data_IF_024963733928
#
_entry.id   IF_024963733928
#
_cell.length_a   1.000
_cell.length_b   1.000
_cell.length_c   1.000
_cell.angle_alpha   90.00
_cell.angle_beta   90.00
_cell.angle_gamma   90.00
#
_symmetry.space_group_name_H-M   'P 1'
#
loop_
_entity.id
_entity.type
_entity.pdbx_description
1 polymer ?
#
# COMPACT_ATOMS: atom_id res chain seq x y z
N UNK A 1 -5.33 -16.88 7.13
CA UNK A 1 -4.57 -15.61 6.62
C UNK A 1 -2.86 -15.84 6.66
N UNK A 2 -2.39 -15.50 5.93
CA UNK A 2 -0.95 -15.39 5.96
C UNK A 2 -0.62 -13.67 5.25
N UNK A 3 1.25 -13.64 6.00
CA UNK A 3 1.25 -11.87 5.42
C UNK A 3 2.73 -12.12 5.79
N UNK A 4 3.47 -11.21 4.53
CA UNK A 4 5.10 -11.18 4.67
C UNK A 4 5.57 -10.07 4.30
N UNK A 5 6.65 -9.26 4.65
CA UNK A 5 7.10 -8.21 4.16
C UNK A 5 7.49 -8.59 2.75
N UNK A 6 7.40 -7.52 1.88
CA UNK A 6 8.28 -7.95 0.62
C UNK A 6 9.56 -8.19 0.61
N UNK A 7 10.06 -9.48 0.08
CA UNK A 7 11.49 -9.28 0.09
C UNK A 7 12.23 -8.87 -1.14
N UNK A 8 11.58 -8.10 -1.98
CA UNK A 8 12.35 -7.74 -3.34
C UNK A 8 12.42 -6.15 -2.78
N UNK A 9 12.29 -5.96 -1.81
CA UNK A 9 12.98 -4.31 -0.95
C UNK A 9 14.36 -4.59 -0.84
N UNK A 10 14.76 -6.07 -0.75
CA UNK A 10 16.84 -6.13 -0.88
C UNK A 10 17.14 -5.06 -2.33
N UNK A 11 16.59 -5.32 -3.35
CA UNK A 11 17.13 -4.78 -4.82
C UNK A 11 16.45 -3.30 -4.92
N UNK A 12 15.41 -3.19 -3.99
CA UNK A 12 14.65 -1.59 -3.93
C UNK A 12 13.84 -1.76 -3.24
N UNK A 13 13.78 -0.35 -2.61
CA UNK A 13 12.50 0.20 -1.62
C UNK A 13 11.20 0.53 -2.18
N UNK A 14 11.09 0.49 -3.73
CA UNK A 14 10.31 0.87 -4.44
C UNK A 14 10.01 0.22 -5.56
N UNK A 15 9.16 0.50 -6.54
CA UNK A 15 9.31 -0.25 -7.81
C UNK A 15 10.01 0.13 -8.34
N UNK A 16 9.78 1.55 -8.98
CA UNK A 16 11.12 2.12 -9.41
C UNK A 16 12.33 1.54 -9.23
N UNK A 17 12.82 1.94 -8.25
CA UNK A 17 14.81 1.38 -7.92
C UNK A 17 14.46 -0.04 -8.11
N UNK A 18 13.47 -0.94 -8.16
CA UNK A 18 13.76 -2.26 -8.96
C UNK A 18 13.73 -2.94 -10.37
N UNK A 19 13.00 -1.76 -11.22
CA UNK A 19 12.81 -1.67 -12.50
C UNK A 19 14.41 -1.03 -12.60
N UNK A 20 15.25 -0.05 -11.85
CA UNK A 20 16.19 0.22 -12.42
C UNK A 20 17.49 -0.64 -12.53
N UNK A 21 17.46 -1.17 -11.20
CA UNK A 21 18.18 -2.30 -11.05
C UNK A 21 18.19 -3.53 -12.00
N UNK A 22 17.32 -4.01 -12.29
CA UNK A 22 17.00 -4.66 -13.61
C UNK A 22 17.64 -3.86 -14.94
N UNK A 23 17.69 -2.68 -14.86
CA UNK A 23 18.16 -2.15 -16.06
C UNK A 23 19.84 -2.62 -15.99
N UNK A 24 20.39 -2.25 -14.62
CA UNK A 24 21.89 -1.96 -14.72
C UNK A 24 22.84 -3.69 -14.95
N UNK A 25 21.77 -4.22 -14.26
CA UNK A 25 22.09 -6.14 -13.81
C UNK A 25 20.82 -6.66 -14.69
N UNK A 26 20.57 -7.22 -15.38
CA UNK A 26 19.16 -8.15 -16.09
C UNK A 26 19.21 -9.21 -15.35
N UNK A 27 20.09 -9.78 -14.76
CA UNK A 27 20.07 -11.25 -13.61
C UNK A 27 19.38 -10.63 -12.34
N UNK A 28 19.46 -9.61 -11.76
CA UNK A 28 18.44 -8.93 -11.08
C UNK A 28 16.98 -9.26 -11.13
N UNK A 29 16.76 -9.52 -12.46
CA UNK A 29 14.97 -9.96 -12.79
C UNK A 29 14.38 -11.33 -12.07
N UNK A 30 15.51 -12.32 -12.67
CA UNK A 30 15.77 -13.53 -11.65
C UNK A 30 15.38 -13.24 -10.57
N UNK A 31 16.55 -13.12 -9.99
CA UNK A 31 16.30 -12.83 -8.71
C UNK A 31 15.18 -12.13 -7.77
N UNK A 32 14.47 -11.01 -8.32
CA UNK A 32 12.92 -10.60 -8.20
C UNK A 32 12.22 -11.79 -8.30
N UNK A 33 12.39 -12.30 -9.49
CA UNK A 33 10.95 -13.40 -9.40
C UNK A 33 11.34 -14.42 -8.44
N UNK A 34 12.67 -14.81 -8.11
CA UNK A 34 12.59 -15.68 -7.40
C UNK A 34 12.34 -15.37 -5.49
N UNK A 35 12.60 -14.11 -5.23
CA UNK A 35 12.32 -13.12 -4.14
C UNK A 35 10.84 -13.46 -3.70
N UNK A 36 9.95 -13.56 -5.05
CA UNK A 36 8.63 -12.70 -4.92
C UNK A 36 7.72 -14.52 -4.43
N UNK A 37 8.60 -15.26 -5.33
CA UNK A 37 8.18 -16.70 -5.24
C UNK A 37 8.24 -17.36 -4.35
N UNK A 38 9.31 -17.17 -3.66
CA UNK A 38 10.02 -17.63 -2.18
C UNK A 38 8.50 -16.76 -1.59
N UNK A 39 8.12 -15.47 -1.30
CA UNK A 39 7.32 -15.06 -0.77
C UNK A 39 6.20 -16.00 -0.23
N UNK A 40 5.53 -15.74 -1.57
CA UNK A 40 4.32 -16.80 -2.05
C UNK A 40 3.81 -17.64 -1.74
N UNK A 41 5.55 -19.31 -1.79
CA UNK A 41 5.83 -20.04 -1.30
C UNK A 41 5.38 -19.95 0.08
N UNK A 42 5.82 -19.57 0.77
CA UNK A 42 5.84 -19.18 2.65
C UNK A 42 4.60 -18.96 2.85
N UNK A 43 4.16 -18.31 2.01
CA UNK A 43 2.37 -17.82 2.65
C UNK A 43 1.47 -19.08 2.43
N UNK A 44 2.00 -19.47 1.05
CA UNK A 44 0.67 -21.11 0.89
C UNK A 44 0.92 -21.35 1.97
N UNK A 45 2.09 -22.36 2.11
CA UNK A 45 2.44 -23.33 3.10
C UNK A 45 2.29 -22.74 4.52
N UNK A 46 2.01 -21.53 5.22
CA UNK A 46 1.74 -21.25 6.54
C UNK A 46 0.22 -21.16 6.13
N UNK A 47 -0.77 -20.85 5.44
CA UNK A 47 -2.32 -20.57 5.00
C UNK A 47 -2.28 -21.97 5.04
N UNK A 48 -1.93 -23.31 4.39
CA UNK A 48 -2.29 -24.94 4.63
C UNK A 48 -1.76 -24.95 5.49
N UNK A 49 -1.16 -25.50 6.56
CA UNK A 49 -0.83 -25.58 7.87
C UNK A 49 -2.11 -24.59 8.73
N UNK A 50 -2.61 -23.79 8.88
CA UNK A 50 -3.70 -22.98 9.32
C UNK A 50 -4.96 -23.72 9.05
N UNK A 51 -4.76 -24.43 7.65
CA UNK A 51 -6.05 -24.92 6.86
C UNK A 51 -6.26 -26.26 7.61
N UNK A 52 -5.16 -26.98 7.96
CA UNK A 52 -4.78 -28.39 7.78
C UNK A 52 -5.10 -29.18 6.96
N UNK A 53 -4.79 -28.86 5.10
CA UNK A 53 -4.62 -29.60 4.19
C UNK A 53 -3.38 -29.14 3.52
N UNK A 54 -2.75 -30.02 2.82
CA UNK A 54 -1.60 -30.33 2.28
C UNK A 54 -1.36 -28.99 1.13
N UNK A 55 -0.42 -28.94 0.28
CA UNK A 55 -0.41 -27.50 -0.53
C UNK A 55 -1.13 -27.97 -1.60
N UNK A 56 -0.69 -29.70 -2.38
CA UNK A 56 -1.21 -29.93 -2.97
C UNK A 56 -2.66 -29.89 -3.33
N UNK A 57 -3.93 -30.06 -2.18
CA UNK A 57 -4.82 -29.97 -2.57
C UNK A 57 -5.42 -28.88 -2.92
N UNK A 58 -4.43 -27.72 -2.97
CA UNK A 58 -4.95 -26.01 -3.17
C UNK A 58 -5.16 -26.32 -5.03
N UNK A 59 -6.43 -26.21 -5.40
CA UNK A 59 -6.12 -26.81 -7.04
C UNK A 59 -6.78 -25.56 -7.59
N UNK A 60 -6.70 -24.23 -7.28
CA UNK A 60 -6.36 -22.91 -7.80
C UNK A 60 -5.79 -21.59 -6.77
N UNK A 61 -5.46 -20.91 -7.56
CA UNK A 61 -5.02 -19.90 -6.73
C UNK A 61 -5.33 -18.46 -8.15
N UNK A 62 -5.42 -17.20 -7.74
CA UNK A 62 -5.72 -15.73 -7.95
C UNK A 62 -4.61 -14.94 -7.25
N UNK A 63 -3.81 -14.41 -8.41
CA UNK A 63 -3.50 -12.97 -7.83
C UNK A 63 -3.34 -11.36 -8.74
N UNK A 64 -3.70 -10.62 -7.57
CA UNK A 64 -4.00 -9.75 -8.00
C UNK A 64 -2.53 -8.85 -7.69
N UNK A 65 -2.15 -7.72 -8.37
CA UNK A 65 -1.19 -6.91 -7.91
C UNK A 65 -1.21 -5.66 -9.07
N UNK A 66 -0.48 -4.68 -8.83
CA UNK A 66 0.09 -3.72 -10.46
C UNK A 66 0.57 -4.40 -11.02
N UNK A 67 0.89 -3.60 -12.27
CA UNK A 67 1.53 -4.54 -13.40
C UNK A 67 2.50 -4.87 -13.42
N UNK A 68 3.79 -3.63 -12.71
CA UNK A 68 4.40 -4.10 -12.83
C UNK A 68 5.07 -5.12 -11.68
N UNK A 69 4.50 -5.38 -10.96
CA UNK A 69 4.80 -6.13 -9.64
C UNK A 69 4.43 -8.20 -10.73
N UNK A 70 3.29 -7.86 -11.22
CA UNK A 70 2.87 -9.19 -12.09
C UNK A 70 4.35 -9.11 -13.22
N UNK A 71 4.71 -8.28 -13.78
CA UNK A 71 6.00 -8.82 -14.24
C UNK A 71 6.45 -9.28 -13.49
N UNK A 72 7.51 -8.68 -12.68
CA UNK A 72 8.30 -9.15 -11.57
C UNK A 72 7.99 -11.04 -11.18
N UNK A 73 6.85 -11.05 -11.12
CA UNK A 73 5.95 -12.42 -10.62
C UNK A 73 6.17 -13.55 -11.66
N UNK A 74 6.04 -13.12 -12.94
CA UNK A 74 6.10 -13.45 -14.09
C UNK A 74 7.51 -14.19 -15.01
N UNK A 75 8.20 -13.13 -14.14
CA UNK A 75 10.06 -12.96 -14.82
C UNK A 75 9.98 -12.56 -15.96
N UNK A 76 9.02 -11.32 -16.34
CA UNK A 76 8.89 -10.85 -17.27
C UNK A 76 9.76 -8.89 -16.98
N UNK A 77 10.36 -8.91 -17.90
CA UNK A 77 11.40 -7.14 -18.07
C UNK A 77 10.28 -6.30 -18.03
N UNK A 78 9.67 -5.31 -16.76
CA UNK A 78 8.71 -4.56 -16.96
C UNK A 78 9.32 -3.28 -17.72
N UNK A 79 10.62 -2.91 -18.21
CA UNK A 79 11.46 -1.81 -18.87
C UNK A 79 10.44 -0.97 -19.67
N UNK A 80 9.22 -1.57 -20.27
CA UNK A 80 8.47 -1.29 -21.54
C UNK A 80 7.51 -0.22 -21.05
N UNK A 81 7.30 -0.47 -19.65
CA UNK A 81 6.21 0.66 -19.17
C UNK A 81 6.91 2.10 -18.57
N UNK A 82 8.34 2.12 -19.08
CA UNK A 82 9.06 3.81 -19.18
C UNK A 82 8.89 4.10 -20.21
N UNK A 83 9.07 3.16 -21.56
CA UNK A 83 9.22 3.08 -22.99
C UNK A 83 7.98 3.60 -23.62
N UNK A 84 8.11 4.81 -24.91
CA UNK A 84 7.15 5.31 -25.83
C UNK A 84 6.93 3.66 -26.81
N UNK A 85 5.72 3.15 -26.95
CA UNK A 85 4.28 3.64 -26.64
C UNK A 85 3.85 3.33 -24.87
N UNK A 86 4.69 2.86 -24.09
CA UNK A 86 4.30 2.84 -22.29
C UNK A 86 3.48 1.63 -22.22
N UNK A 87 3.72 0.45 -23.09
CA UNK A 87 2.80 -0.54 -23.20
C UNK A 87 3.62 -1.62 -22.37
N UNK A 88 3.16 -2.47 -21.26
CA UNK A 88 3.43 -3.33 -20.66
C UNK A 88 3.86 -4.56 -21.65
N UNK A 89 4.61 -5.60 -21.26
CA UNK A 89 4.65 -7.26 -21.97
C UNK A 89 3.40 -7.51 -22.66
N UNK A 90 2.44 -7.62 -21.15
CA UNK A 90 0.78 -8.55 -21.07
C UNK A 90 0.33 -7.13 -20.22
N UNK A 91 -1.49 -7.13 -20.94
CA UNK A 91 -2.09 -6.63 -19.92
C UNK A 91 -2.77 -7.82 -19.03
N UNK A 92 -3.07 -9.01 -19.83
CA UNK A 92 -3.54 -10.53 -19.30
C UNK A 92 -2.63 -11.41 -19.57
N UNK A 93 -1.99 -12.31 -18.51
CA UNK A 93 -1.04 -13.45 -19.08
C UNK A 93 -1.76 -14.24 -19.37
N UNK A 94 -3.31 -14.56 -18.70
CA UNK A 94 -4.07 -15.65 -19.18
C UNK A 94 -3.80 -16.80 -17.63
N UNK A 95 -4.06 -18.01 -17.92
CA UNK A 95 -4.16 -18.87 -17.07
C UNK A 95 -2.81 -19.87 -17.23
N UNK A 96 -2.42 -20.28 -15.85
CA UNK A 96 -0.76 -20.29 -15.93
C UNK A 96 -0.37 -21.58 -15.50
N UNK A 97 0.06 -22.77 -14.88
CA UNK A 97 0.54 -23.63 -14.45
C UNK A 97 1.21 -23.48 -12.99
N UNK A 98 0.63 -23.82 -11.59
CA UNK A 98 1.62 -24.05 -10.83
C UNK A 98 3.11 -24.14 -11.04
N UNK A 99 2.83 -24.69 -11.12
CA UNK A 99 4.51 -25.97 -11.64
C UNK A 99 5.55 -25.33 -12.39
N UNK A 100 4.94 -24.39 -13.54
CA UNK A 100 5.89 -23.68 -14.26
C UNK A 100 6.35 -22.00 -13.50
N UNK A 101 5.99 -22.11 -12.17
CA UNK A 101 6.22 -21.00 -11.40
C UNK A 101 7.29 -21.65 -10.35
N UNK A 102 7.39 -23.23 -10.07
CA UNK A 102 7.97 -24.02 -8.97
C UNK A 102 6.55 -23.91 -7.65
N UNK A 103 5.41 -23.40 -8.10
CA UNK A 103 4.70 -23.16 -6.83
C UNK A 103 3.85 -24.28 -6.27
N UNK A 104 4.10 -24.53 -4.88
CA UNK A 104 4.13 -26.15 -4.11
C UNK A 104 2.64 -26.88 -4.45
N UNK A 105 1.55 -25.93 -5.04
CA UNK A 105 0.10 -26.27 -5.75
C UNK A 105 -0.45 -27.55 -6.45
N UNK A 106 -1.40 -27.66 -6.60
CA UNK A 106 -1.72 -28.78 -8.26
C UNK A 106 -1.74 -27.88 -9.15
N UNK A 107 -2.77 -26.75 -8.83
CA UNK A 107 -3.29 -26.06 -9.55
C UNK A 107 -2.87 -25.27 -10.87
N UNK A 108 -4.05 -24.57 -10.85
CA UNK A 108 -3.93 -23.41 -11.43
C UNK A 108 -3.65 -21.72 -11.22
N UNK A 109 -2.83 -21.04 -11.88
CA UNK A 109 -2.93 -19.51 -11.38
C UNK A 109 -3.89 -18.77 -12.51
N UNK A 110 -4.76 -17.90 -11.91
CA UNK A 110 -5.27 -16.69 -12.32
C UNK A 110 -4.43 -15.77 -11.98
N UNK A 111 -4.00 -15.14 -13.37
CA UNK A 111 -3.42 -13.37 -12.78
C UNK A 111 -4.56 -12.63 -12.98
N UNK A 112 -4.93 -11.43 -12.16
CA UNK A 112 -6.04 -10.53 -12.52
C UNK A 112 -5.68 -9.87 -13.42
N UNK A 113 -6.08 -9.40 -14.93
CA UNK A 113 -5.73 -8.89 -15.57
C UNK A 113 -5.50 -7.03 -15.37
N UNK A 114 -4.59 -6.58 -16.36
CA UNK A 114 -3.83 -5.26 -15.64
C UNK A 114 -5.33 -4.23 -16.61
N UNK A 115 -5.68 -2.99 -16.89
CA UNK A 115 -5.94 -2.10 -17.54
C UNK A 115 -4.91 -1.78 -18.58
N UNK A 116 -4.12 -0.96 -18.07
CA UNK A 116 -2.75 0.11 -18.06
C UNK A 116 -1.74 -0.05 -17.40
N UNK A 117 -1.01 0.29 -17.90
CA UNK A 117 0.60 0.56 -17.00
C UNK A 117 -0.04 0.40 -15.42
N UNK A 118 -0.37 1.44 -15.00
CA UNK A 118 -0.57 2.01 -13.49
C UNK A 118 -2.19 1.34 -13.34
N UNK A 119 -2.54 0.62 -13.91
CA UNK A 119 -4.16 -0.10 -13.26
C UNK A 119 -3.83 -1.19 -13.79
N UNK A 120 -3.32 -2.24 -12.90
CA UNK A 120 -2.78 -3.69 -12.80
C UNK A 120 -4.10 -4.42 -12.16
N UNK A 121 -3.50 -5.75 -11.59
CA UNK A 121 -4.98 -6.49 -11.39
C UNK A 121 -5.12 -6.43 -9.80
N UNK A 122 -4.52 -4.95 -9.09
CA UNK A 122 -4.65 -4.84 -8.00
C UNK A 122 -6.24 -3.91 -7.96
N UNK A 123 -6.50 -3.16 -9.07
CA UNK A 123 -7.73 -2.38 -9.20
C UNK A 123 -8.88 -3.23 -9.83
N UNK A 124 -8.28 -4.16 -10.52
CA UNK A 124 -9.60 -4.86 -11.58
C UNK A 124 -9.99 -5.88 -10.27
N UNK A 125 -9.04 -6.52 -9.19
CA UNK A 125 -9.34 -7.20 -8.21
C UNK A 125 -10.22 -6.26 -7.21
N UNK A 126 -10.20 -5.08 -6.73
CA UNK A 126 -10.39 -3.78 -6.15
C UNK A 126 -12.13 -4.10 -6.36
N UNK A 127 -11.86 -3.92 -7.76
CA UNK A 127 -13.57 -3.26 -8.53
C UNK A 127 -14.12 -4.28 -8.45
N UNK A 128 -13.93 -5.80 -8.41
CA UNK A 128 -14.96 -7.29 -7.88
C UNK A 128 -15.27 -7.20 -6.84
N UNK A 129 -14.71 -6.70 -5.73
CA UNK A 129 -15.00 -6.60 -4.91
C UNK A 129 -16.39 -5.37 -4.02
N UNK A 130 -16.41 -4.64 -5.57
CA UNK A 130 -17.72 -3.21 -5.21
C UNK A 130 -18.86 -3.64 -6.41
N UNK A 131 -19.51 -3.25 -6.50
CA UNK A 131 -20.77 -3.46 -6.90
C UNK A 131 -20.78 -2.20 -8.59
N UNK A 132 -19.69 -1.91 -8.51
CA UNK A 132 -19.69 -0.17 -9.35
C UNK A 132 -19.73 -0.42 -10.70
N UNK A 133 -19.73 -1.53 -11.23
CA UNK A 133 -19.98 -2.42 -12.71
C UNK A 133 -21.35 -2.48 -12.68
N UNK A 134 -22.76 -2.50 -11.48
CA UNK A 134 -23.48 -3.57 -11.34
C UNK A 134 -24.33 -2.05 -11.07
N UNK A 135 -23.98 -1.16 -10.14
CA UNK A 135 -25.27 -0.11 -9.97
C UNK A 135 -25.14 1.22 -10.57
N UNK A 136 -26.54 1.65 -10.74
CA UNK A 136 -26.80 2.67 -10.77
C UNK A 136 -26.32 4.13 -10.87
N UNK A 137 -26.28 4.23 -9.25
CA UNK A 137 -25.87 5.50 -8.88
C UNK A 137 -24.11 5.61 -9.26
N UNK A 138 -24.11 6.81 -9.20
CA UNK A 138 -22.20 7.65 -9.58
C UNK A 138 -21.54 7.18 -8.60
N UNK A 139 -20.25 6.12 -8.45
CA UNK A 139 -19.74 6.01 -7.10
C UNK A 139 -18.19 6.20 -7.75
N UNK A 140 -17.67 6.25 -6.53
CA UNK A 140 -15.94 6.63 -6.52
C UNK A 140 -15.28 5.12 -5.64
N UNK A 141 -14.62 4.62 -6.66
CA UNK A 141 -13.76 3.84 -5.67
C UNK A 141 -11.82 4.34 -6.16
N UNK A 142 -11.31 4.27 -4.85
CA UNK A 142 -10.12 4.89 -4.49
C UNK A 142 -9.09 4.04 -4.19
N UNK A 143 -8.12 3.97 -4.74
CA UNK A 143 -6.71 2.88 -4.38
C UNK A 143 -5.73 3.99 -3.77
N UNK A 144 -5.45 3.90 -2.38
CA UNK A 144 -4.47 4.89 -2.00
C UNK A 144 -3.11 4.03 -1.60
N UNK A 145 -1.97 4.05 -2.33
CA UNK A 145 -1.10 3.55 -2.32
C UNK A 145 0.04 4.51 -2.71
N UNK A 146 1.15 3.95 -3.08
CA UNK A 146 2.31 4.67 -3.45
C UNK A 146 1.76 5.81 -4.76
N UNK A 147 0.86 5.19 -5.80
CA UNK A 147 0.15 6.14 -6.73
C UNK A 147 -1.23 5.95 -5.92
N UNK A 148 -2.02 7.20 -6.55
CA UNK A 148 -3.50 7.23 -6.56
C UNK A 148 -4.46 6.53 -7.62
N UNK A 149 -4.62 5.39 -7.34
CA UNK A 149 -5.82 4.65 -8.52
C UNK A 149 -7.04 5.17 -8.19
N UNK A 150 -7.88 6.22 -9.03
CA UNK A 150 -9.29 6.02 -9.08
C UNK A 150 -10.34 5.53 -10.03
N UNK A 151 -11.31 4.68 -9.83
CA UNK A 151 -12.50 4.52 -10.88
C UNK A 151 -13.47 4.97 -10.41
N UNK A 152 -13.81 6.03 -11.42
CA UNK A 152 -15.41 6.68 -10.99
C UNK A 152 -16.32 6.09 -12.40
N UNK A 153 -17.39 5.69 -11.71
CA UNK A 153 -18.90 4.96 -13.03
C UNK A 153 -19.61 4.36 -12.16
N UNK A 154 -20.81 4.07 -13.19
CA UNK A 154 -21.62 2.68 -12.60
C UNK A 154 -21.80 1.85 -13.40
N UNK A 155 -22.51 1.09 -13.61
CA UNK A 155 -23.21 -0.02 -14.47
C UNK A 155 -22.91 0.41 -15.94
N UNK A 156 -22.99 1.95 -16.59
CA UNK A 156 -23.18 2.69 -17.82
C UNK A 156 -21.41 3.21 -18.58
N UNK A 157 -20.92 2.94 -17.35
CA UNK A 157 -18.98 3.36 -17.73
C UNK A 157 -18.50 3.29 -16.73
N UNK A 158 -17.15 3.18 -16.99
CA UNK A 158 -15.93 3.45 -15.68
C UNK A 158 -14.98 4.03 -16.78
N UNK A 159 -14.92 5.49 -15.92
CA UNK A 159 -13.65 6.29 -15.74
C UNK A 159 -12.19 5.84 -15.30
N UNK A 160 -11.15 5.41 -15.47
CA UNK A 160 -10.44 5.37 -14.81
C UNK A 160 -8.92 6.07 -14.94
N UNK A 161 -8.77 6.44 -14.04
CA UNK A 161 -7.36 7.18 -13.79
C UNK A 161 -5.91 6.71 -12.64
N UNK A 162 -4.67 6.99 -12.74
CA UNK A 162 -3.92 6.83 -11.57
C UNK A 162 -3.26 8.38 -11.68
N UNK A 163 -2.81 8.57 -10.31
CA UNK A 163 -2.52 9.73 -10.13
C UNK A 163 -1.08 9.79 -9.30
N UNK A 164 0.20 10.36 -9.58
CA UNK A 164 1.11 10.13 -8.90
C UNK A 164 1.60 10.72 -7.34
N UNK A 165 0.65 10.16 -6.17
CA UNK A 165 0.73 10.38 -5.30
C UNK A 165 1.94 10.88 -4.82
N UNK A 166 3.11 9.61 -5.20
CA UNK A 166 4.13 9.47 -4.25
C UNK A 166 4.00 8.34 -3.17
N UNK A 167 5.00 8.66 -2.39
CA UNK A 167 4.63 7.42 -1.31
C UNK A 167 4.70 8.41 0.10
N UNK A 168 3.85 9.22 -0.03
CA UNK A 168 3.47 10.49 0.57
C UNK A 168 2.46 9.42 2.14
N UNK A 169 1.89 8.48 1.76
CA UNK A 169 1.39 7.30 3.06
C UNK A 169 1.93 6.28 3.40
N UNK A 170 3.16 6.27 2.80
CA UNK A 170 3.95 5.38 3.39
C UNK A 170 4.98 5.70 4.16
N UNK A 171 4.66 6.58 5.14
CA UNK A 171 5.59 7.07 5.86
C UNK A 171 6.28 8.38 5.77
N UNK A 172 6.31 8.86 4.29
CA UNK A 172 7.36 9.83 4.19
C UNK A 172 6.67 11.24 4.13
N UNK A 173 5.42 11.68 5.01
CA UNK A 173 4.87 12.64 5.26
C UNK A 173 5.22 13.31 6.37
N UNK A 174 5.67 12.52 7.40
CA UNK A 174 5.93 12.73 8.86
C UNK A 174 6.98 12.25 9.14
N UNK A 175 8.13 13.17 9.90
CA UNK A 175 8.96 12.65 10.40
C UNK A 175 8.85 11.21 11.44
N UNK A 176 7.96 11.05 11.95
CA UNK A 176 7.55 9.80 12.67
C UNK A 176 7.01 8.89 12.37
N UNK A 177 6.56 8.96 10.62
CA UNK A 177 6.54 8.38 9.85
C UNK A 177 6.62 6.87 9.41
N UNK A 178 6.38 5.82 9.45
CA UNK A 178 6.74 4.57 9.17
C UNK A 178 5.57 3.54 8.28
N UNK A 179 5.85 2.35 8.18
CA UNK A 179 5.40 1.21 7.40
C UNK A 179 4.18 0.97 8.33
N UNK A 180 3.03 0.27 8.01
CA UNK A 180 2.22 -0.60 8.91
C UNK A 180 2.90 -1.77 9.31
N UNK A 181 3.99 -1.67 10.14
CA UNK A 181 4.82 -2.09 10.97
C UNK A 181 4.03 -2.36 12.63
N UNK A 182 4.57 -3.64 13.23
CA UNK A 182 4.42 -3.90 14.67
C UNK A 182 4.90 -2.29 15.49
N UNK A 183 4.20 -2.27 16.19
CA UNK A 183 4.31 -0.41 17.10
C UNK A 183 3.84 1.10 16.37
N UNK A 184 3.28 0.43 14.98
CA UNK A 184 3.08 1.80 13.97
C UNK A 184 1.64 2.29 14.29
N UNK A 185 1.12 3.45 14.65
CA UNK A 185 0.23 3.61 14.81
C UNK A 185 -0.71 3.95 13.61
N UNK A 186 -1.93 3.04 13.80
CA UNK A 186 -2.72 2.77 12.17
C UNK A 186 -3.98 3.49 12.60
N UNK A 187 -4.75 3.99 13.87
CA UNK A 187 -5.51 4.38 14.08
C UNK A 187 -5.80 5.30 15.11
N UNK A 188 -6.52 6.33 14.88
CA UNK A 188 -6.41 7.70 15.46
C UNK A 188 -8.04 8.10 15.60
N UNK A 189 -8.66 8.70 17.22
CA UNK A 189 -9.30 8.76 17.46
C UNK A 189 -9.19 10.24 18.19
N UNK A 190 -10.17 11.41 18.10
CA UNK A 190 -10.29 12.15 19.08
C UNK A 190 -11.48 12.34 19.42
N UNK A 191 -11.64 12.20 21.19
CA UNK A 191 -13.17 12.09 21.68
C UNK A 191 -13.57 13.38 21.76
N UNK A 192 -15.12 13.46 22.19
CA UNK A 192 -15.62 14.54 23.08
C UNK A 192 -15.13 14.78 23.82
N UNK A 193 -14.22 14.50 24.78
CA UNK A 193 -13.27 15.22 25.67
C UNK A 193 -11.92 15.77 24.96
N UNK A 194 -12.13 15.93 23.66
CA UNK A 194 -11.24 16.48 22.97
C UNK A 194 -9.28 16.17 23.66
N UNK A 195 -9.80 14.79 23.70
CA UNK A 195 -8.87 13.64 23.80
C UNK A 195 -7.96 12.69 22.21
N UNK A 196 -7.07 12.94 22.48
CA UNK A 196 -6.55 12.08 21.37
C UNK A 196 -6.28 9.99 21.66
N UNK A 197 -6.99 9.23 21.33
CA UNK A 197 -7.05 7.90 21.43
C UNK A 197 -6.36 7.56 19.89
N UNK A 198 -5.27 6.35 20.29
CA UNK A 198 -4.69 5.84 19.20
C UNK A 198 -4.67 4.17 19.38
N UNK A 199 -4.43 3.45 18.16
CA UNK A 199 -4.36 1.90 18.20
C UNK A 199 -2.76 2.06 17.41
N UNK A 200 -2.04 0.70 17.90
CA UNK A 200 -0.90 0.20 17.21
C UNK A 200 -0.94 -0.99 16.51
N UNK A 201 -0.58 -1.45 15.65
CA UNK A 201 -0.33 -2.53 15.10
C UNK A 201 0.33 -3.49 16.17
N UNK A 202 -0.47 -4.24 16.31
CA UNK A 202 -0.21 -5.29 17.20
C UNK A 202 -0.14 -5.32 18.43
N UNK A 203 -0.96 -4.17 18.77
CA UNK A 203 -0.88 -3.57 20.32
C UNK A 203 0.29 -3.11 20.94
N UNK A 204 1.15 -2.70 20.06
CA UNK A 204 2.76 -2.78 20.74
C UNK A 204 3.40 -1.25 21.17
N UNK A 205 3.44 -0.89 22.21
CA UNK A 205 4.00 0.82 22.11
C UNK A 205 4.30 1.20 20.94
N UNK A 206 4.08 2.84 20.79
CA UNK A 206 4.03 3.45 19.29
C UNK A 206 5.50 4.06 19.12
N UNK A 207 5.97 3.65 18.12
CA UNK A 207 7.54 3.93 17.51
C UNK A 207 7.33 4.80 16.25
N UNK A 208 5.81 5.34 15.62
CA UNK A 208 5.71 6.57 14.39
C UNK A 208 4.47 5.82 14.46
N UNK A 209 4.17 6.35 13.18
CA UNK A 209 2.31 6.71 12.31
C UNK A 209 2.46 6.25 11.08
N UNK A 210 1.84 5.39 10.65
CA UNK A 210 1.55 4.75 9.27
C UNK A 210 0.73 5.40 8.65
N UNK A 211 0.53 4.80 7.42
CA UNK A 211 -0.52 5.83 6.49
C UNK A 211 -1.74 6.46 7.15
N UNK A 212 -2.86 4.95 7.37
CA UNK A 212 -4.07 4.84 7.83
C UNK A 212 -3.78 5.85 8.92
N UNK A 213 -2.92 5.71 9.94
CA UNK A 213 -2.66 6.15 11.27
C UNK A 213 -2.74 8.23 10.81
N UNK A 214 -2.08 8.12 10.11
CA UNK A 214 -1.73 9.92 9.17
C UNK A 214 -3.39 10.48 8.98
N UNK A 215 -3.92 9.74 8.09
CA UNK A 215 -5.43 9.82 7.57
C UNK A 215 -6.43 10.12 8.87
N UNK A 216 -6.62 9.32 9.78
CA UNK A 216 -7.52 9.64 10.82
C UNK A 216 -6.78 10.48 11.48
N UNK A 217 -5.27 10.89 11.72
CA UNK A 217 -5.12 12.31 12.64
C UNK A 217 -5.84 13.45 11.48
N UNK A 218 -5.57 13.56 10.23
CA UNK A 218 -5.92 14.67 9.81
C UNK A 218 -7.63 15.07 9.74
N UNK A 219 -8.10 13.63 9.82
CA UNK A 219 -9.71 13.52 9.53
C UNK A 219 -10.12 13.90 10.72
N UNK A 220 -9.86 13.59 12.05
CA UNK A 220 -10.73 13.76 13.12
C UNK A 220 -9.79 15.01 13.44
N UNK A 221 -8.84 15.54 13.27
CA UNK A 221 -8.32 17.00 13.45
C UNK A 221 -9.24 18.23 12.92
N UNK A 222 -9.57 17.55 11.73
CA UNK A 222 -10.35 18.70 10.84
C UNK A 222 -11.82 18.85 11.29
N UNK A 223 -12.51 17.46 11.95
CA UNK A 223 -13.95 17.49 12.61
C UNK A 223 -14.17 17.79 14.18
N UNK A 224 -12.74 17.79 14.67
CA UNK A 224 -12.36 18.34 15.80
C UNK A 224 -12.54 19.83 15.85
N UNK A 225 -12.04 20.26 14.96
CA UNK A 225 -11.73 21.54 14.78
C UNK A 225 -10.03 21.92 15.20
N UNK A 226 -9.27 21.17 15.09
CA UNK A 226 -7.96 21.17 15.70
C UNK A 226 -6.91 21.84 14.47
N UNK A 227 -7.75 21.50 13.10
CA UNK A 227 -7.37 22.17 11.72
C UNK A 227 -8.07 22.78 10.93
N UNK A 228 -7.96 23.75 10.37
CA UNK A 228 -8.68 24.22 9.90
C UNK A 228 -9.10 24.05 8.52
N UNK A 229 -10.29 24.70 7.55
CA UNK A 229 -10.24 24.01 5.87
C UNK A 229 -9.07 24.63 5.21
N UNK A 230 -8.19 25.47 5.95
CA UNK A 230 -6.73 26.03 4.87
C UNK A 230 -5.51 24.51 5.20
N UNK A 231 -6.07 24.08 5.71
CA UNK A 231 -5.03 22.94 6.51
C UNK A 231 -4.11 23.40 7.90
N UNK A 232 -4.32 24.75 8.27
CA UNK A 232 -3.74 25.27 9.51
C UNK A 232 -4.30 24.95 10.76
N UNK A 233 -3.21 24.33 11.69
CA UNK A 233 -3.64 23.95 13.41
C UNK A 233 -3.59 24.48 14.31
N UNK A 234 -4.76 24.80 14.70
CA UNK A 234 -5.22 25.70 15.81
C UNK A 234 -5.11 25.59 17.11
N UNK A 235 -3.80 26.19 17.71
CA UNK A 235 -3.23 25.76 18.92
C UNK A 235 -4.02 26.07 19.75
N UNK A 236 -5.18 26.87 20.07
CA UNK A 236 -5.85 26.97 21.30
C UNK A 236 -6.91 25.99 21.04
N UNK A 237 -7.33 24.72 20.01
CA UNK A 237 -8.06 23.92 20.13
C UNK A 237 -7.55 22.33 21.19
N UNK A 238 -6.40 22.39 21.34
CA UNK A 238 -6.40 21.16 22.34
C UNK A 238 -4.93 21.26 22.29
N UNK A 239 -4.55 21.30 24.05
CA UNK A 239 -2.93 20.89 24.76
C UNK A 239 -2.23 19.77 23.87
N UNK A 240 -2.78 19.11 23.10
CA UNK A 240 -2.15 18.34 22.36
C UNK A 240 -1.55 18.95 21.20
N UNK A 241 -1.79 20.48 20.90
CA UNK A 241 -1.31 21.33 19.53
C UNK A 241 -0.20 21.98 20.26
N UNK A 242 1.04 22.10 20.08
CA UNK A 242 2.40 23.11 20.88
C UNK A 242 3.11 23.29 19.60
N UNK A 243 4.21 24.29 20.02
CA UNK A 243 5.11 24.45 18.99
C UNK A 243 6.34 23.74 18.88
N UNK A 244 6.59 23.00 18.14
CA UNK A 244 8.05 21.98 18.04
C UNK A 244 8.97 23.03 16.96
N UNK A 245 10.70 22.42 17.35
CA UNK A 245 11.29 23.23 16.79
C UNK A 245 11.69 22.46 14.79
N UNK A 246 11.45 22.77 14.05
CA UNK A 246 11.70 22.58 12.59
C UNK A 246 12.76 22.69 12.40
N UNK A 247 13.59 22.09 12.05
CA UNK A 247 15.22 22.27 11.62
C UNK A 247 15.21 22.69 10.61
N UNK A 248 14.18 22.18 9.23
CA UNK A 248 14.33 22.40 7.89
C UNK A 248 13.97 24.04 7.82
N UNK A 249 13.06 24.14 8.29
CA UNK A 249 12.68 25.92 8.36
C UNK A 249 13.36 26.44 9.28
N UNK A 250 13.86 26.00 10.27
CA UNK A 250 15.24 26.80 11.56
C UNK A 250 13.91 27.96 11.92
N UNK A 251 12.74 27.34 12.91
CA UNK A 251 12.03 28.24 13.34
C UNK A 251 11.04 26.94 13.95
N UNK A 252 10.09 27.68 14.60
CA UNK A 252 9.11 27.19 15.90
C UNK A 252 7.85 26.96 14.97
N UNK A 253 7.27 25.48 14.90
CA UNK A 253 5.82 25.80 14.01
C UNK A 253 4.90 24.88 14.72
N UNK A 254 4.08 25.14 14.92
CA UNK A 254 2.78 24.11 15.57
C UNK A 254 2.83 23.06 14.85
N UNK A 255 2.29 22.00 15.91
CA UNK A 255 2.81 20.49 15.62
C UNK A 255 1.69 20.03 16.59
N UNK A 256 1.01 18.46 16.39
CA UNK A 256 0.13 17.71 16.93
C UNK A 256 1.07 16.76 17.27
N UNK A 257 1.37 16.45 18.83
CA UNK A 257 1.72 15.57 19.49
C UNK A 257 0.85 14.70 20.01
N UNK A 258 0.87 13.05 19.17
CA UNK A 258 0.00 12.65 19.26
C UNK A 258 0.07 10.77 20.16
N UNK A 259 1.39 10.75 20.33
CA UNK A 259 1.90 9.61 21.20
C UNK A 259 3.51 9.97 22.17
N UNK A 260 4.14 9.43 22.14
CA UNK A 260 5.80 8.92 22.58
C UNK A 260 6.28 7.78 22.33
N UNK A 261 7.53 7.77 21.85
CA UNK A 261 8.45 6.80 21.88
C UNK A 261 9.63 6.96 23.37
N UNK A 262 9.22 5.94 24.25
CA UNK A 262 9.87 6.55 25.81
C UNK A 262 9.59 8.13 26.05
N UNK A 263 11.03 9.00 25.89
CA UNK A 263 10.67 10.70 26.20
C UNK A 263 10.52 11.35 24.99
N UNK A 264 10.79 10.44 23.66
CA UNK A 264 10.68 11.18 22.29
C UNK A 264 9.65 11.91 21.77
N UNK A 265 8.82 12.69 22.05
CA UNK A 265 7.67 13.10 21.19
C UNK A 265 7.58 13.02 19.96
N UNK A 266 6.22 12.22 19.26
CA UNK A 266 5.52 11.85 17.78
C UNK A 266 4.84 12.70 17.51
N UNK A 267 5.04 13.56 16.63
CA UNK A 267 4.44 14.52 16.40
C UNK A 267 4.15 14.89 15.01
N UNK A 268 2.88 15.79 14.60
CA UNK A 268 2.70 15.86 12.73
C UNK A 268 2.43 17.64 13.00
N UNK A 269 3.10 18.00 11.91
CA UNK A 269 3.35 19.58 11.43
C UNK A 269 2.57 20.18 10.19
#
# INVERSE_FOLDING_TARGET
EAACTNSQTQLGANILDRILAVKENPDNLHTLQALTLDDVRQMIERCCVQAGVPPEAVSAMTVGGNTTMLHFFLGCDPWQVFQIPYTPVFFDPGVLRASELGLPIAGNIFCMPAIANYLGGDITSGLLMTDLDTREDLALFLDIGTNGELVLGCREFLLMGAGAAGPALEGAVSRSGMRAEPGAICRIKIGPDNRLRYETVGGLPPKGICGSGILDLIAEGFLSGWIDSAGNLQKSASPCICDVWDDTRQRNVPAIIYAYDGNVPLYFT
#
